data_IF_395505844091
#
_entry.id   IF_395505844091
#
_cell.length_a   1.000
_cell.length_b   1.000
_cell.length_c   1.000
_cell.angle_alpha   90.00
_cell.angle_beta   90.00
_cell.angle_gamma   90.00
#
_symmetry.space_group_name_H-M   'P 1'
#
loop_
_entity.id
_entity.type
_entity.pdbx_description
1 polymer ?
#
# COMPACT_ATOMS: atom_id res chain seq x y z
N UNK A 1 -4.44 17.90 -12.42
CA UNK A 1 -2.89 16.93 -11.61
C UNK A 1 -4.48 15.72 -10.65
N UNK A 2 -4.19 14.34 -10.79
CA UNK A 2 -5.33 13.74 -9.49
C UNK A 2 -4.22 13.77 -8.23
N UNK A 3 -4.79 13.30 -7.27
CA UNK A 3 -4.77 12.90 -6.01
C UNK A 3 -3.27 11.54 -6.53
N UNK A 4 -4.43 10.86 -7.02
CA UNK A 4 -3.32 9.49 -7.33
C UNK A 4 -2.55 9.12 -7.66
N UNK A 5 -1.92 10.49 -9.17
CA UNK A 5 -0.90 11.03 -9.82
C UNK A 5 0.45 11.65 -9.10
N UNK A 6 0.01 12.44 -8.07
CA UNK A 6 0.82 13.20 -6.45
C UNK A 6 1.37 11.78 -5.92
N UNK A 7 0.63 10.84 -5.49
CA UNK A 7 0.95 10.26 -4.49
C UNK A 7 1.91 9.61 -5.26
N UNK A 8 1.92 8.61 -6.58
CA UNK A 8 2.48 7.81 -7.36
C UNK A 8 4.15 8.90 -7.33
N UNK A 9 4.03 10.19 -7.88
CA UNK A 9 5.70 11.40 -7.51
C UNK A 9 6.06 11.04 -6.23
N UNK A 10 5.46 10.94 -5.32
CA UNK A 10 5.50 10.94 -3.99
C UNK A 10 6.33 9.42 -3.61
N UNK A 11 5.90 8.63 -4.10
CA UNK A 11 6.45 7.45 -3.76
C UNK A 11 7.86 7.20 -4.85
N UNK A 12 7.88 7.51 -5.70
CA UNK A 12 8.93 7.23 -6.34
C UNK A 12 10.24 8.24 -6.00
N UNK A 13 9.36 10.02 -5.45
CA UNK A 13 10.49 10.60 -5.48
C UNK A 13 11.36 9.99 -3.86
N UNK A 14 10.48 9.18 -3.06
CA UNK A 14 10.88 8.79 -1.68
C UNK A 14 12.17 7.14 -1.71
N UNK A 15 11.77 6.99 -3.14
CA UNK A 15 12.56 5.73 -3.46
C UNK A 15 11.50 4.68 -2.98
N UNK A 16 10.75 4.85 -3.30
CA UNK A 16 9.70 3.39 -3.07
C UNK A 16 9.11 2.68 -4.23
N UNK A 17 10.13 2.07 -4.64
CA UNK A 17 9.83 1.75 -5.91
C UNK A 17 9.40 0.31 -5.96
N UNK A 18 8.58 -0.24 -4.72
CA UNK A 18 7.83 -1.58 -4.58
C UNK A 18 6.43 -0.81 -4.10
N UNK A 19 5.59 -0.72 -4.79
CA UNK A 19 3.74 -0.72 -4.73
C UNK A 19 3.20 -1.13 -5.70
N UNK A 20 2.30 -1.08 -4.90
CA UNK A 20 0.81 -1.66 -5.80
C UNK A 20 -0.35 -0.38 -5.55
N UNK A 21 -1.24 -0.24 -6.33
CA UNK A 21 -2.93 1.05 -6.20
C UNK A 21 -3.37 0.18 -6.49
N UNK A 22 -4.86 -0.51 -6.03
CA UNK A 22 -5.29 -1.51 -5.79
C UNK A 22 -6.89 -0.44 -5.99
N UNK A 23 -8.07 -0.61 -6.17
CA UNK A 23 -9.56 -0.44 -6.19
C UNK A 23 -10.05 -1.27 -5.40
N UNK A 24 -11.28 -0.70 -4.53
CA UNK A 24 -11.74 -1.83 -3.77
C UNK A 24 -12.56 -2.62 -4.39
N UNK A 25 -12.99 -2.84 -5.46
CA UNK A 25 -13.24 -3.53 -6.43
C UNK A 25 -12.24 -5.11 -6.47
N UNK A 26 -10.85 -4.38 -6.06
CA UNK A 26 -9.59 -5.47 -5.86
C UNK A 26 -8.92 -5.54 -7.63
N UNK A 27 -9.42 -4.11 -8.74
CA UNK A 27 -8.80 -4.35 -9.63
C UNK A 27 -7.26 -3.53 -9.36
N UNK A 28 -6.37 -4.26 -9.75
CA UNK A 28 -5.12 -3.32 -9.97
C UNK A 28 -4.62 -2.36 -11.00
N UNK A 29 -4.45 -0.68 -10.04
CA UNK A 29 -4.82 0.28 -11.21
C UNK A 29 -3.15 0.88 -11.84
N UNK A 30 -2.23 0.53 -10.97
CA UNK A 30 -0.74 0.99 -11.32
C UNK A 30 -0.11 0.15 -10.47
N UNK A 31 1.42 -0.84 -10.08
CA UNK A 31 2.26 -1.37 -9.26
C UNK A 31 3.48 -0.87 -9.68
N UNK A 32 4.28 -1.23 -9.32
CA UNK A 32 6.16 -1.22 -9.58
C UNK A 32 6.85 -2.61 -8.67
N UNK A 33 8.08 -3.02 -8.97
CA UNK A 33 8.92 -4.00 -8.59
C UNK A 33 8.15 -5.36 -8.03
N UNK A 34 8.12 -5.30 -6.52
CA UNK A 34 7.52 -6.74 -6.30
C UNK A 34 6.64 -6.88 -6.62
N UNK A 35 5.57 -6.22 -6.95
CA UNK A 35 4.01 -5.82 -7.30
C UNK A 35 3.66 -6.48 -8.74
N UNK A 36 4.94 -6.36 -9.70
CA UNK A 36 4.81 -7.20 -10.58
C UNK A 36 4.66 -8.79 -10.73
N UNK A 37 4.70 -9.48 -9.99
CA UNK A 37 3.98 -10.75 -9.62
C UNK A 37 2.42 -10.11 -8.83
N UNK A 38 1.69 -11.07 -9.99
CA UNK A 38 0.27 -11.64 -9.77
C UNK A 38 -0.22 -11.96 -8.15
N UNK A 39 0.98 -12.77 -8.13
CA UNK A 39 0.94 -13.56 -5.91
C UNK A 39 0.49 -12.55 -5.16
N UNK A 40 1.77 -11.56 -5.63
CA UNK A 40 1.86 -10.10 -4.69
C UNK A 40 0.97 -9.13 -4.44
N UNK A 41 0.67 -8.95 -5.92
CA UNK A 41 -0.89 -8.09 -5.74
C UNK A 41 -2.02 -8.70 -5.14
N UNK A 42 -2.29 -10.39 -5.47
CA UNK A 42 -3.21 -11.08 -4.59
C UNK A 42 -3.16 -10.74 -3.16
N UNK A 43 -1.77 -11.03 -2.66
CA UNK A 43 -1.69 -10.39 -1.41
C UNK A 43 -1.69 -9.03 -0.23
N UNK A 44 -1.26 -8.47 -1.17
CA UNK A 44 -1.86 -6.63 -0.86
C UNK A 44 -2.98 -6.79 -0.90
N UNK A 45 -4.04 -7.01 -1.81
CA UNK A 45 -5.37 -7.32 -1.78
C UNK A 45 -6.27 -7.93 -0.65
N UNK A 46 -5.38 -9.29 -0.32
CA UNK A 46 -5.94 -9.68 0.53
C UNK A 46 -5.57 -9.31 2.07
N UNK A 47 -4.84 -8.58 2.32
CA UNK A 47 -4.47 -7.72 3.51
C UNK A 47 -5.16 -6.72 3.78
N UNK A 48 -5.57 -5.99 2.48
CA UNK A 48 -6.57 -5.14 3.06
C UNK A 48 -8.33 -5.55 2.88
N UNK A 49 -8.54 -6.80 2.57
CA UNK A 49 -9.57 -7.31 2.77
C UNK A 49 -10.21 -7.74 4.09
N UNK A 50 -8.70 -8.39 4.66
CA UNK A 50 -8.48 -9.18 6.36
C UNK A 50 -9.11 -7.78 7.41
N UNK A 51 -8.11 -6.44 7.01
CA UNK A 51 -8.28 -5.22 7.72
C UNK A 51 -9.53 -4.63 7.70
N UNK A 52 -10.37 -4.46 6.05
CA UNK A 52 -11.53 -3.81 6.46
C UNK A 52 -12.63 -3.75 7.23
N UNK A 53 -12.66 -5.60 7.54
CA UNK A 53 -13.65 -5.69 9.09
C UNK A 53 -13.55 -5.08 10.11
N UNK A 54 -12.29 -4.67 10.21
CA UNK A 54 -11.80 -3.65 11.69
C UNK A 54 -12.18 -2.46 11.91
N UNK A 55 -12.45 -1.90 10.74
CA UNK A 55 -13.06 -0.42 10.45
C UNK A 55 -14.11 -0.34 10.76
N UNK A 56 -14.93 0.91 11.65
CA UNK A 56 -16.27 1.08 11.97
C UNK A 56 -16.67 2.01 10.43
N UNK A 57 -18.12 1.97 9.95
CA UNK A 57 -18.83 3.14 9.37
C UNK A 57 -18.21 4.06 8.69
N UNK A 58 -17.39 4.48 7.74
CA UNK A 58 -16.77 5.89 7.48
C UNK A 58 -15.41 6.16 8.19
N UNK A 59 -15.18 4.81 8.73
CA UNK A 59 -13.56 5.21 8.68
C UNK A 59 -12.83 4.09 7.87
N UNK A 60 -11.94 5.13 7.42
CA UNK A 60 -10.59 4.86 6.38
C UNK A 60 -9.13 4.87 6.85
N UNK A 61 -8.25 3.07 6.76
CA UNK A 61 -6.96 3.46 6.71
C UNK A 61 -5.99 3.91 6.89
N UNK A 62 -5.87 5.14 7.76
CA UNK A 62 -4.61 5.84 7.60
C UNK A 62 -3.67 5.23 7.10
N UNK A 63 -2.98 4.50 7.65
CA UNK A 63 -1.97 3.43 8.18
C UNK A 63 -1.81 1.69 8.54
N UNK A 64 -1.95 1.17 7.71
CA UNK A 64 -1.09 -0.63 8.40
C UNK A 64 0.16 -0.63 8.03
N UNK A 65 0.56 -1.55 9.26
CA UNK A 65 1.61 -1.93 8.90
C UNK A 65 1.93 -3.26 9.20
N UNK A 66 2.33 -3.93 8.12
CA UNK A 66 2.65 -5.44 8.21
C UNK A 66 3.94 -5.83 8.49
N UNK A 67 4.80 -6.39 9.00
CA UNK A 67 6.10 -7.02 9.48
C UNK A 67 6.46 -7.99 9.52
N UNK A 68 7.52 -8.22 8.42
CA UNK A 68 8.29 -9.73 8.81
C UNK A 68 9.27 -9.21 8.53
N UNK A 69 10.55 -10.37 9.04
CA UNK A 69 11.84 -10.51 9.65
C UNK A 69 12.49 -8.88 8.75
N UNK A 70 12.55 -9.67 6.96
CA UNK A 70 13.25 -8.40 6.40
C UNK A 70 12.06 -7.48 5.64
N UNK A 71 10.92 -7.33 5.46
CA UNK A 71 10.13 -6.60 4.72
C UNK A 71 9.20 -6.06 5.48
N UNK A 72 8.77 -4.55 5.22
CA UNK A 72 7.14 -4.44 6.00
C UNK A 72 6.42 -3.73 4.93
N UNK A 73 5.24 -4.20 4.82
CA UNK A 73 4.24 -3.47 3.77
C UNK A 73 3.31 -2.38 4.98
N UNK A 74 3.63 -1.23 4.20
CA UNK A 74 2.48 -0.48 4.53
C UNK A 74 1.86 -0.59 3.60
N UNK A 75 0.35 -0.18 4.01
CA UNK A 75 -0.80 0.20 3.29
C UNK A 75 -1.24 1.41 4.00
N UNK A 76 -2.34 2.50 2.77
CA UNK A 76 -3.12 3.55 3.37
C UNK A 76 -4.11 3.67 2.39
N UNK A 77 -5.27 4.42 2.45
CA UNK A 77 -5.89 4.42 1.54
C UNK A 77 -6.27 6.42 0.81
N UNK A 78 -6.30 6.15 -0.16
CA UNK A 78 -6.50 7.43 -1.11
C UNK A 78 -7.65 7.29 -1.57
N UNK A 79 -8.50 8.92 -1.26
CA UNK A 79 -9.70 8.92 -2.35
C UNK A 79 -8.96 10.22 -3.53
N UNK A 80 -9.26 9.36 -4.64
CA UNK A 80 -9.47 10.61 -6.00
C UNK A 80 -10.99 10.71 -6.68
N UNK A 81 -11.32 11.54 -6.84
CA UNK A 81 -11.89 11.30 -8.03
C UNK A 81 -13.39 10.80 -7.18
N UNK A 82 -13.15 11.44 -5.73
CA UNK A 82 -14.66 10.30 -4.90
C UNK A 82 -14.60 8.80 -5.04
N UNK A 83 -13.54 8.13 -5.90
CA UNK A 83 -13.18 6.72 -5.51
C UNK A 83 -11.71 6.58 -4.80
N UNK A 84 -12.26 5.35 -3.80
CA UNK A 84 -11.34 5.32 -2.77
C UNK A 84 -10.16 3.82 -3.42
N UNK A 85 -9.04 4.28 -3.17
CA UNK A 85 -7.94 3.53 -3.84
C UNK A 85 -7.53 3.07 -2.34
N UNK A 86 -6.61 1.87 -2.29
CA UNK A 86 -5.75 1.11 -1.65
C UNK A 86 -4.06 1.12 -1.94
N UNK A 87 -3.50 1.86 -1.30
CA UNK A 87 -1.95 2.15 -1.58
C UNK A 87 -1.41 1.19 -0.73
N UNK A 88 -0.59 0.05 -1.26
CA UNK A 88 0.95 -0.42 -0.19
C UNK A 88 1.71 -0.36 -1.00
N UNK A 89 2.37 -0.42 0.08
CA UNK A 89 4.47 -0.67 -0.28
C UNK A 89 5.03 -1.20 0.09
N UNK A 90 5.88 -1.93 -0.50
CA UNK A 90 7.10 -2.96 -0.03
C UNK A 90 8.40 -2.20 0.65
N UNK A 91 8.46 -2.21 1.87
CA UNK A 91 9.91 -1.94 1.83
C UNK A 91 11.31 -2.73 2.49
N UNK A 92 12.38 -3.05 2.86
CA UNK A 92 12.91 -3.51 3.30
C UNK A 92 12.80 -2.83 5.21
N UNK A 93 12.98 -3.95 5.70
CA UNK A 93 12.92 -3.50 7.49
C UNK A 93 14.13 -2.72 7.28
N UNK A 94 14.85 -1.49 7.74
CA UNK A 94 15.77 -0.70 8.06
C UNK A 94 16.66 -1.55 9.44
N UNK A 95 17.38 -2.37 9.53
CA UNK A 95 18.14 -2.71 10.36
C UNK A 95 18.76 -1.82 11.22
N UNK A 96 18.95 -0.29 11.12
CA UNK A 96 19.28 0.84 11.35
C UNK A 96 17.98 1.36 12.72
N UNK A 97 18.07 0.59 13.53
CA UNK A 97 18.19 1.24 15.00
C UNK A 97 18.17 -0.27 16.36
N UNK A 98 19.06 -0.45 16.48
CA UNK A 98 19.40 -1.49 17.45
C UNK A 98 20.68 -1.49 18.09
N UNK A 99 21.92 -0.63 18.39
CA UNK A 99 22.35 -0.54 19.39
C UNK A 99 21.82 -0.35 20.67
N UNK A 100 21.90 -0.87 21.50
CA UNK A 100 21.61 -0.93 23.04
C UNK A 100 22.62 -0.22 23.48
#
# INVERSE_FOLDING_TARGET
>A
MSQLSFVKDQLLGKALNHFVIIAASGKVVDYSGDFENAEKQQLAYTILQQCAPLLKSNEQFKRIVMSFDEVTYVATTVTDEGVVYSVIVKRPVNTANGTG
#
